data_IF_877521968769
#
_entry.id   IF_877521968769
#
_cell.length_a   1.000
_cell.length_b   1.000
_cell.length_c   1.000
_cell.angle_alpha   90.00
_cell.angle_beta   90.00
_cell.angle_gamma   90.00
#
_symmetry.space_group_name_H-M   'P 1'
#
loop_
_entity.id
_entity.type
_entity.pdbx_description
1 polymer ?
2 non-polymer ?
3 non-polymer ?
4 non-polymer ?
5 water ?
#
# COMPACT_ATOMS: atom_id res chain seq x y z
N UNK A 2 -4.00 3.22 13.19
CA UNK A 2 -3.88 1.93 12.49
C UNK A 2 -2.49 1.73 11.91
N UNK A 3 -2.22 0.48 11.51
CA UNK A 3 -0.94 0.14 10.92
C UNK A 3 -1.18 -0.60 9.62
N UNK A 4 -0.15 -0.64 8.78
CA UNK A 4 -0.19 -1.36 7.51
C UNK A 4 1.00 -2.31 7.48
N UNK A 5 0.71 -3.57 7.18
CA UNK A 5 1.74 -4.57 7.04
C UNK A 5 1.63 -5.10 5.64
N UNK A 6 2.66 -4.85 4.83
CA UNK A 6 2.65 -5.29 3.45
C UNK A 6 3.55 -6.50 3.31
N UNK A 7 3.00 -7.65 2.89
CA UNK A 7 3.82 -8.77 2.52
C UNK A 7 4.14 -8.65 1.04
N UNK A 8 5.41 -8.42 0.74
CA UNK A 8 5.86 -8.28 -0.65
C UNK A 8 6.35 -9.62 -1.14
N UNK A 9 5.59 -10.23 -2.05
CA UNK A 9 5.82 -11.61 -2.48
C UNK A 9 6.53 -11.68 -3.82
N UNK A 10 7.59 -12.46 -3.89
CA UNK A 10 8.27 -12.73 -5.14
C UNK A 10 7.67 -13.98 -5.77
N UNK A 11 7.26 -13.90 -7.03
CA UNK A 11 6.78 -15.09 -7.71
C UNK A 11 7.47 -15.25 -9.05
N UNK A 12 7.64 -16.50 -9.50
CA UNK A 12 8.20 -16.78 -10.82
C UNK A 12 7.40 -16.13 -11.94
N UNK A 13 8.04 -15.92 -13.08
CA UNK A 13 7.33 -15.46 -14.27
C UNK A 13 6.17 -16.41 -14.58
N UNK A 14 5.00 -15.84 -14.87
CA UNK A 14 3.84 -16.63 -15.26
C UNK A 14 3.08 -17.21 -14.09
N UNK A 15 3.60 -17.01 -12.89
CA UNK A 15 2.99 -17.58 -11.71
C UNK A 15 1.90 -16.68 -11.16
N UNK A 16 1.76 -15.49 -11.74
CA UNK A 16 0.78 -14.52 -11.28
C UNK A 16 -0.64 -15.02 -11.08
N UNK A 17 -1.28 -15.51 -12.16
CA UNK A 17 -2.65 -16.02 -12.09
C UNK A 17 -2.88 -17.09 -11.03
N UNK A 18 -1.95 -18.01 -10.87
CA UNK A 18 -2.10 -19.06 -9.86
C UNK A 18 -2.04 -18.47 -8.45
N UNK A 19 -1.11 -17.54 -8.22
CA UNK A 19 -1.04 -16.88 -6.92
C UNK A 19 -2.34 -16.15 -6.62
N UNK A 20 -2.83 -15.41 -7.60
CA UNK A 20 -4.06 -14.64 -7.46
C UNK A 20 -5.23 -15.56 -7.16
N UNK A 21 -5.25 -16.70 -7.85
CA UNK A 21 -6.29 -17.70 -7.66
C UNK A 21 -6.35 -18.17 -6.22
N UNK A 22 -5.19 -18.54 -5.69
CA UNK A 22 -5.08 -19.05 -4.33
C UNK A 22 -5.46 -17.99 -3.30
N UNK A 23 -5.03 -16.76 -3.48
CA UNK A 23 -5.48 -15.67 -2.61
C UNK A 23 -7.01 -15.52 -2.63
N UNK A 24 -7.59 -15.59 -3.82
CA UNK A 24 -9.04 -15.42 -3.95
C UNK A 24 -9.76 -16.51 -3.18
N UNK A 25 -9.23 -17.73 -3.28
CA UNK A 25 -9.79 -18.88 -2.55
C UNK A 25 -9.74 -18.77 -1.04
N UNK A 26 -8.67 -18.16 -0.52
CA UNK A 26 -8.49 -18.07 0.93
C UNK A 26 -8.65 -16.66 1.46
N UNK A 27 -9.24 -15.79 0.65
CA UNK A 27 -9.43 -14.39 1.00
C UNK A 27 -10.14 -14.21 2.34
N UNK A 28 -11.03 -15.15 2.66
CA UNK A 28 -11.89 -14.98 3.82
C UNK A 28 -11.46 -15.87 4.98
N UNK A 29 -10.17 -16.20 5.04
CA UNK A 29 -9.63 -16.97 6.15
C UNK A 29 -9.22 -16.03 7.28
N UNK A 30 -8.86 -14.80 6.90
CA UNK A 30 -8.38 -13.81 7.85
C UNK A 30 -9.48 -12.83 8.20
N UNK A 31 -10.64 -13.00 7.58
CA UNK A 31 -11.70 -12.00 7.61
C UNK A 31 -12.17 -11.54 9.01
N UNK A 32 -12.49 -12.50 9.88
CA UNK A 32 -12.88 -12.18 11.25
C UNK A 32 -11.77 -12.06 12.30
N UNK A 33 -10.52 -11.90 11.87
CA UNK A 33 -9.44 -11.78 12.83
C UNK A 33 -9.55 -10.48 13.64
N UNK A 34 -9.32 -10.56 14.95
CA UNK A 34 -9.47 -9.36 15.79
C UNK A 34 -8.52 -8.23 15.36
N UNK A 35 -9.08 -7.05 15.16
CA UNK A 35 -8.28 -5.90 14.77
C UNK A 35 -7.99 -5.85 13.28
N UNK A 36 -8.39 -6.88 12.55
CA UNK A 36 -8.12 -6.92 11.11
C UNK A 36 -9.06 -5.96 10.39
N UNK A 37 -8.52 -5.07 9.57
CA UNK A 37 -9.35 -4.08 8.89
C UNK A 37 -9.51 -4.36 7.40
N UNK A 38 -8.83 -5.37 6.90
CA UNK A 38 -8.97 -5.74 5.51
C UNK A 38 -7.65 -5.78 4.76
N UNK A 39 -7.69 -6.25 3.53
CA UNK A 39 -6.49 -6.31 2.73
C UNK A 39 -6.77 -6.17 1.26
N UNK A 40 -5.74 -5.79 0.53
CA UNK A 40 -5.78 -5.77 -0.93
C UNK A 40 -4.62 -6.59 -1.44
N UNK A 41 -4.87 -7.31 -2.52
CA UNK A 41 -3.81 -7.97 -3.26
C UNK A 41 -3.50 -7.12 -4.49
N UNK A 42 -2.26 -6.65 -4.57
CA UNK A 42 -1.85 -5.74 -5.64
C UNK A 42 -0.91 -6.41 -6.63
N UNK A 43 -1.34 -6.44 -7.90
CA UNK A 43 -0.53 -6.98 -9.00
C UNK A 43 0.40 -5.92 -9.54
N UNK A 44 1.71 -6.19 -9.59
CA UNK A 44 2.67 -5.20 -10.07
C UNK A 44 2.55 -4.94 -11.57
N UNK A 45 2.70 -3.67 -11.96
CA UNK A 45 2.57 -3.28 -13.37
C UNK A 45 3.81 -2.50 -13.82
N UNK A 46 4.36 -1.68 -12.93
CA UNK A 46 5.59 -0.96 -13.25
C UNK A 46 6.32 -0.54 -11.96
N UNK A 47 7.64 -0.55 -11.97
CA UNK A 47 8.38 -0.12 -10.80
C UNK A 47 8.59 -1.16 -9.69
N UNK A 48 7.83 -2.25 -9.74
CA UNK A 48 7.97 -3.37 -8.79
C UNK A 48 7.72 -4.66 -9.55
N UNK A 49 8.34 -5.75 -9.10
CA UNK A 49 8.08 -7.04 -9.70
C UNK A 49 7.36 -7.94 -8.70
N UNK A 50 7.24 -7.46 -7.46
CA UNK A 50 6.60 -8.25 -6.41
C UNK A 50 5.12 -7.93 -6.30
N UNK A 51 4.33 -8.92 -5.92
CA UNK A 51 2.96 -8.66 -5.50
C UNK A 51 2.98 -8.00 -4.13
N UNK A 52 2.14 -6.99 -3.92
CA UNK A 52 2.02 -6.41 -2.59
C UNK A 52 0.70 -6.87 -1.95
N UNK A 53 0.82 -7.53 -0.80
CA UNK A 53 -0.35 -7.90 -0.05
C UNK A 53 -0.50 -6.88 1.08
N UNK A 54 -1.40 -5.93 0.88
CA UNK A 54 -1.50 -4.78 1.77
C UNK A 54 -2.53 -5.03 2.85
N UNK A 55 -2.09 -5.29 4.08
CA UNK A 55 -3.02 -5.64 5.14
C UNK A 55 -3.10 -4.51 6.16
N UNK A 56 -4.32 -4.30 6.67
CA UNK A 56 -4.62 -3.17 7.54
C UNK A 56 -5.05 -3.68 8.90
N UNK A 57 -4.51 -3.09 9.97
CA UNK A 57 -4.79 -3.54 11.33
C UNK A 57 -5.00 -2.36 12.25
N UNK A 58 -5.85 -2.53 13.27
CA UNK A 58 -6.09 -1.46 14.25
C UNK A 58 -4.84 -1.12 15.04
N UNK A 59 -3.95 -2.09 15.19
CA UNK A 59 -2.76 -1.89 16.01
C UNK A 59 -1.69 -2.89 15.63
N UNK A 60 -0.45 -2.57 15.97
CA UNK A 60 0.63 -3.51 15.78
C UNK A 60 0.34 -4.74 16.64
N UNK A 61 -0.21 -4.48 17.82
CA UNK A 61 -0.55 -5.55 18.75
C UNK A 61 -1.49 -6.59 18.11
N UNK A 62 -2.51 -6.13 17.40
CA UNK A 62 -3.47 -7.03 16.74
C UNK A 62 -2.81 -7.85 15.64
N UNK A 63 -1.94 -7.22 14.87
CA UNK A 63 -1.21 -7.96 13.85
C UNK A 63 -0.31 -9.02 14.49
N UNK A 64 0.41 -8.65 15.54
CA UNK A 64 1.35 -9.58 16.16
C UNK A 64 0.65 -10.80 16.76
N UNK A 65 -0.56 -10.60 17.29
CA UNK A 65 -1.35 -11.69 17.83
C UNK A 65 -1.76 -12.64 16.71
N UNK A 66 -2.11 -12.08 15.57
CA UNK A 66 -2.51 -12.88 14.43
C UNK A 66 -1.34 -13.69 13.89
N UNK A 67 -0.17 -13.05 13.81
CA UNK A 67 1.01 -13.72 13.23
C UNK A 67 1.46 -14.89 14.08
N UNK A 68 1.29 -14.78 15.39
CA UNK A 68 1.81 -15.78 16.32
C UNK A 68 0.99 -17.05 16.46
N UNK A 69 0.14 -17.32 15.48
CA UNK A 69 -0.63 -18.53 15.51
C UNK A 69 -1.67 -18.60 14.40
N UNK A 70 -2.73 -17.80 14.52
CA UNK A 70 -3.82 -17.79 13.53
C UNK A 70 -3.32 -17.64 12.09
N UNK A 71 -2.28 -16.84 11.87
CA UNK A 71 -1.73 -16.67 10.52
C UNK A 71 -1.14 -17.98 10.01
N UNK A 72 -0.48 -18.71 10.91
CA UNK A 72 0.13 -19.97 10.53
C UNK A 72 -0.97 -20.95 10.19
N UNK A 73 -2.03 -20.94 10.99
CA UNK A 73 -3.19 -21.77 10.72
C UNK A 73 -3.85 -21.38 9.40
N UNK A 74 -3.92 -20.08 9.13
CA UNK A 74 -4.58 -19.58 7.93
C UNK A 74 -3.87 -19.98 6.63
N UNK A 75 -2.55 -20.16 6.70
CA UNK A 75 -1.76 -20.53 5.54
C UNK A 75 -1.55 -22.04 5.38
N UNK A 76 -1.99 -22.82 6.37
CA UNK A 76 -1.79 -24.27 6.34
C UNK A 76 -2.87 -25.00 5.56
N UNK A 77 -2.64 -26.28 5.31
CA UNK A 77 -3.68 -27.16 4.79
C UNK A 77 -4.07 -26.92 3.33
N UNK A 78 -3.09 -26.67 2.47
CA UNK A 78 -3.42 -26.53 1.05
C UNK A 78 -2.34 -27.11 0.16
N UNK A 79 -2.22 -26.57 -1.05
CA UNK A 79 -1.41 -27.16 -2.09
C UNK A 79 0.04 -27.33 -1.64
N UNK A 80 0.57 -28.54 -1.83
CA UNK A 80 1.91 -28.91 -1.35
C UNK A 80 3.04 -28.16 -2.05
N UNK A 81 2.69 -27.28 -2.98
CA UNK A 81 3.69 -26.53 -3.72
C UNK A 81 3.33 -25.04 -3.76
N UNK A 82 3.71 -24.29 -2.71
CA UNK A 82 3.47 -22.85 -2.68
C UNK A 82 4.15 -22.16 -3.85
N UNK A 83 3.54 -21.09 -4.34
CA UNK A 83 4.00 -20.39 -5.54
C UNK A 83 5.20 -19.48 -5.29
N UNK A 84 5.16 -18.75 -4.18
CA UNK A 84 6.15 -17.72 -3.88
C UNK A 84 7.56 -18.25 -3.72
N UNK A 85 8.53 -17.48 -4.19
CA UNK A 85 9.92 -17.87 -4.00
C UNK A 85 10.58 -17.06 -2.88
N UNK A 86 9.87 -16.04 -2.40
CA UNK A 86 10.38 -15.22 -1.32
C UNK A 86 9.35 -14.22 -0.89
N UNK A 87 9.52 -13.66 0.31
CA UNK A 87 8.61 -12.63 0.79
C UNK A 87 9.34 -11.75 1.78
N UNK A 88 8.98 -10.47 1.79
CA UNK A 88 9.52 -9.50 2.74
C UNK A 88 8.37 -8.75 3.39
N UNK A 89 8.36 -8.62 4.71
CA UNK A 89 7.31 -7.86 5.37
C UNK A 89 7.70 -6.39 5.55
N UNK A 90 6.91 -5.50 4.96
CA UNK A 90 7.14 -4.06 5.07
C UNK A 90 6.13 -3.49 6.04
N UNK A 91 6.60 -2.87 7.11
CA UNK A 91 5.70 -2.45 8.20
C UNK A 91 5.66 -0.93 8.32
N UNK A 92 4.45 -0.40 8.40
CA UNK A 92 4.20 1.05 8.41
C UNK A 92 3.19 1.44 9.49
N UNK A 93 3.26 2.70 9.90
CA UNK A 93 2.18 3.33 10.67
C UNK A 93 1.43 4.30 9.76
N UNK A 94 0.11 4.33 9.88
CA UNK A 94 -0.71 5.23 9.09
C UNK A 94 -0.65 6.64 9.66
N UNK A 95 -0.11 7.57 8.90
CA UNK A 95 -0.02 8.96 9.33
C UNK A 95 -1.26 9.74 8.91
N UNK A 96 -1.62 9.62 7.64
CA UNK A 96 -2.78 10.28 7.08
C UNK A 96 -3.61 9.27 6.33
N UNK A 97 -4.93 9.38 6.38
CA UNK A 97 -5.80 8.54 5.55
C UNK A 97 -6.91 9.43 5.04
N UNK A 98 -6.85 9.77 3.76
CA UNK A 98 -7.72 10.79 3.19
C UNK A 98 -8.55 10.21 2.04
N UNK A 99 -9.85 10.47 2.06
CA UNK A 99 -10.73 9.98 1.01
C UNK A 99 -10.63 10.85 -0.23
N UNK A 100 -11.39 10.51 -1.26
CA UNK A 100 -11.33 11.25 -2.51
C UNK A 100 -12.67 11.59 -3.13
N UNK A 101 -12.68 11.80 -4.44
CA UNK A 101 -13.91 12.08 -5.17
C UNK A 101 -14.74 10.83 -5.31
N UNK A 102 -14.11 9.79 -5.84
CA UNK A 102 -14.79 8.53 -6.11
C UNK A 102 -15.32 7.87 -4.85
N UNK B 2 -9.73 -1.00 -10.25
CA UNK B 2 -9.02 0.15 -9.71
C UNK B 2 -7.52 -0.08 -9.72
N UNK B 3 -6.74 0.99 -9.55
CA UNK B 3 -5.29 0.87 -9.54
C UNK B 3 -4.69 1.53 -8.30
N UNK B 4 -3.46 1.17 -8.00
CA UNK B 4 -2.75 1.80 -6.89
C UNK B 4 -1.42 2.31 -7.42
N UNK B 5 -1.13 3.55 -7.09
CA UNK B 5 0.13 4.17 -7.43
C UNK B 5 0.79 4.62 -6.14
N UNK B 6 1.92 4.02 -5.81
CA UNK B 6 2.61 4.37 -4.58
C UNK B 6 3.83 5.21 -4.91
N UNK B 7 3.87 6.43 -4.37
CA UNK B 7 5.11 7.18 -4.44
C UNK B 7 5.92 6.81 -3.19
N UNK B 8 7.05 6.14 -3.41
CA UNK B 8 7.93 5.76 -2.32
C UNK B 8 9.01 6.83 -2.18
N UNK B 9 8.91 7.59 -1.10
CA UNK B 9 9.73 8.79 -0.93
C UNK B 9 10.92 8.53 -0.04
N UNK B 10 12.10 8.95 -0.50
CA UNK B 10 13.30 8.89 0.32
C UNK B 10 13.52 10.21 1.06
N UNK B 11 13.71 10.16 2.38
CA UNK B 11 14.01 11.38 3.12
C UNK B 11 15.22 11.16 4.00
N UNK B 12 15.98 12.23 4.28
CA UNK B 12 17.12 12.07 5.17
C UNK B 12 16.71 11.54 6.55
N UNK B 13 17.62 10.86 7.22
CA UNK B 13 17.35 10.41 8.59
C UNK B 13 16.96 11.64 9.41
N UNK B 14 15.87 11.52 10.16
CA UNK B 14 15.39 12.60 11.01
C UNK B 14 14.51 13.63 10.34
N UNK B 15 14.36 13.56 9.02
CA UNK B 15 13.54 14.52 8.28
C UNK B 15 12.06 14.11 8.22
N UNK B 16 11.77 12.90 8.71
CA UNK B 16 10.42 12.37 8.74
C UNK B 16 9.34 13.30 9.28
N UNK B 17 9.52 13.79 10.52
CA UNK B 17 8.53 14.72 11.09
C UNK B 17 8.19 15.91 10.19
N UNK B 18 9.21 16.51 9.56
CA UNK B 18 8.96 17.65 8.70
C UNK B 18 8.18 17.27 7.46
N UNK B 19 8.55 16.14 6.85
CA UNK B 19 7.82 15.64 5.69
C UNK B 19 6.36 15.44 6.05
N UNK B 20 6.12 14.80 7.20
CA UNK B 20 4.76 14.50 7.63
C UNK B 20 3.97 15.78 7.84
N UNK B 21 4.64 16.77 8.42
CA UNK B 21 4.04 18.07 8.66
C UNK B 21 3.53 18.68 7.36
N UNK B 22 4.37 18.64 6.33
CA UNK B 22 4.02 19.21 5.04
C UNK B 22 2.87 18.48 4.36
N UNK B 23 2.90 17.16 4.37
CA UNK B 23 1.78 16.37 3.88
C UNK B 23 0.48 16.73 4.59
N UNK B 24 0.53 16.86 5.91
CA UNK B 24 -0.68 17.17 6.67
C UNK B 24 -1.26 18.52 6.23
N UNK B 25 -0.39 19.51 6.11
CA UNK B 25 -0.79 20.86 5.67
C UNK B 25 -1.36 20.86 4.25
N UNK B 26 -0.85 19.95 3.43
CA UNK B 26 -1.21 19.88 2.02
C UNK B 26 -2.05 18.65 1.71
N UNK B 27 -2.60 18.04 2.75
CA UNK B 27 -3.42 16.83 2.64
C UNK B 27 -4.57 16.97 1.66
N UNK B 28 -5.08 18.19 1.51
CA UNK B 28 -6.28 18.44 0.73
C UNK B 28 -5.95 19.12 -0.60
N UNK B 29 -4.79 18.81 -1.16
CA UNK B 29 -4.39 19.37 -2.44
C UNK B 29 -4.99 18.57 -3.59
N UNK B 30 -5.29 17.30 -3.33
CA UNK B 30 -5.78 16.40 -4.37
C UNK B 30 -7.32 16.33 -4.35
N UNK B 31 -7.94 17.13 -3.49
CA UNK B 31 -9.41 17.11 -3.44
C UNK B 31 -9.92 17.47 -4.85
N UNK B 32 -11.10 16.94 -5.17
CA UNK B 32 -11.83 17.31 -6.38
C UNK B 32 -11.21 16.70 -7.64
N UNK B 33 -10.24 15.82 -7.50
CA UNK B 33 -9.64 15.21 -8.69
C UNK B 33 -10.50 14.08 -9.25
N UNK B 34 -10.80 14.12 -10.57
CA UNK B 34 -11.63 13.06 -11.14
C UNK B 34 -10.95 11.69 -11.06
N UNK B 35 -11.68 10.68 -10.61
CA UNK B 35 -11.19 9.31 -10.52
C UNK B 35 -10.39 8.98 -9.28
N UNK B 36 -10.12 9.99 -8.47
CA UNK B 36 -9.32 9.81 -7.26
C UNK B 36 -10.13 9.15 -6.15
N UNK B 37 -9.58 8.08 -5.58
CA UNK B 37 -10.26 7.28 -4.56
C UNK B 37 -9.66 7.46 -3.17
N UNK B 38 -8.60 8.27 -3.07
CA UNK B 38 -8.03 8.57 -1.77
C UNK B 38 -6.58 8.18 -1.64
N UNK B 39 -5.94 8.57 -0.54
CA UNK B 39 -4.55 8.20 -0.31
C UNK B 39 -4.22 8.05 1.16
N UNK B 40 -3.14 7.31 1.41
CA UNK B 40 -2.58 7.19 2.75
C UNK B 40 -1.11 7.58 2.73
N UNK B 41 -0.68 8.28 3.78
CA UNK B 41 0.73 8.50 4.01
C UNK B 41 1.18 7.51 5.06
N UNK B 42 2.13 6.67 4.67
CA UNK B 42 2.59 5.58 5.52
C UNK B 42 4.01 5.84 6.01
N UNK B 43 4.15 5.88 7.33
CA UNK B 43 5.44 6.06 8.00
C UNK B 43 6.14 4.71 8.16
N UNK B 44 7.37 4.58 7.65
CA UNK B 44 8.08 3.29 7.74
C UNK B 44 8.50 2.95 9.16
N UNK B 45 8.39 1.67 9.50
CA UNK B 45 8.70 1.21 10.85
C UNK B 45 9.70 0.06 10.80
N UNK B 46 9.53 -0.82 9.81
CA UNK B 46 10.45 -1.93 9.60
C UNK B 46 10.35 -2.49 8.17
N UNK B 47 11.49 -2.93 7.63
CA UNK B 47 11.54 -3.53 6.31
C UNK B 47 11.65 -2.53 5.16
N UNK B 48 11.37 -1.27 5.47
CA UNK B 48 11.46 -0.16 4.52
C UNK B 48 11.98 1.08 5.24
N UNK B 49 12.67 1.93 4.50
CA UNK B 49 13.09 3.22 5.02
C UNK B 49 12.38 4.38 4.35
N UNK B 50 11.61 4.07 3.30
CA UNK B 50 10.91 5.10 2.55
C UNK B 50 9.50 5.30 3.09
N UNK B 51 9.00 6.52 3.00
CA UNK B 51 7.58 6.77 3.22
C UNK B 51 6.83 6.25 1.99
N UNK B 52 5.70 5.60 2.21
CA UNK B 52 4.85 5.19 1.09
C UNK B 52 3.65 6.11 1.01
N UNK B 53 3.51 6.77 -0.12
CA UNK B 53 2.32 7.56 -0.38
C UNK B 53 1.42 6.71 -1.28
N UNK B 54 0.43 6.08 -0.67
CA UNK B 54 -0.39 5.07 -1.34
C UNK B 54 -1.62 5.74 -1.90
N UNK B 55 -1.67 5.92 -3.21
CA UNK B 55 -2.81 6.60 -3.82
C UNK B 55 -3.67 5.62 -4.62
N UNK B 56 -4.97 5.84 -4.57
CA UNK B 56 -5.94 4.92 -5.16
C UNK B 56 -6.73 5.63 -6.26
N UNK B 57 -6.93 4.97 -7.40
CA UNK B 57 -7.60 5.58 -8.55
C UNK B 57 -8.52 4.58 -9.22
N UNK B 58 -9.61 5.08 -9.79
CA UNK B 58 -10.56 4.22 -10.50
C UNK B 58 -9.94 3.61 -11.74
N UNK B 59 -8.92 4.26 -12.29
CA UNK B 59 -8.28 3.77 -13.51
C UNK B 59 -6.90 4.36 -13.68
N UNK B 60 -6.07 3.70 -14.48
CA UNK B 60 -4.78 4.26 -14.82
C UNK B 60 -4.98 5.60 -15.54
N UNK B 61 -6.03 5.68 -16.36
CA UNK B 61 -6.36 6.89 -17.12
C UNK B 61 -6.55 8.09 -16.21
N UNK B 62 -7.27 7.88 -15.11
CA UNK B 62 -7.52 8.96 -14.16
C UNK B 62 -6.23 9.43 -13.50
N UNK B 63 -5.35 8.50 -13.18
CA UNK B 63 -4.05 8.87 -12.62
C UNK B 63 -3.20 9.64 -13.61
N UNK B 64 -3.11 9.16 -14.84
CA UNK B 64 -2.26 9.82 -15.83
C UNK B 64 -2.77 11.23 -16.09
N UNK B 65 -4.08 11.41 -16.06
CA UNK B 65 -4.67 12.74 -16.24
C UNK B 65 -4.26 13.67 -15.12
N UNK B 66 -4.24 13.17 -13.88
CA UNK B 66 -3.83 13.95 -12.73
C UNK B 66 -2.33 14.28 -12.79
N UNK B 67 -1.51 13.29 -13.15
CA UNK B 67 -0.06 13.48 -13.18
C UNK B 67 0.35 14.53 -14.20
N UNK B 68 -0.42 14.63 -15.28
CA UNK B 68 -0.09 15.50 -16.41
C UNK B 68 -0.46 16.98 -16.25
N UNK B 69 -0.68 17.42 -15.02
CA UNK B 69 -1.00 18.82 -14.80
C UNK B 69 -1.42 19.10 -13.38
N UNK B 70 -2.60 18.61 -12.99
CA UNK B 70 -3.11 18.82 -11.63
C UNK B 70 -2.12 18.44 -10.52
N UNK B 71 -1.36 17.35 -10.69
CA UNK B 71 -0.39 16.96 -9.65
C UNK B 71 0.71 18.02 -9.55
N UNK B 72 1.12 18.55 -10.68
CA UNK B 72 2.19 19.55 -10.70
C UNK B 72 1.70 20.82 -10.00
N UNK B 73 0.46 21.22 -10.28
CA UNK B 73 -0.13 22.37 -9.61
C UNK B 73 -0.27 22.09 -8.11
N UNK B 74 -0.66 20.85 -7.79
CA UNK B 74 -0.86 20.46 -6.40
C UNK B 74 0.44 20.46 -5.58
N UNK B 75 1.58 20.25 -6.22
CA UNK B 75 2.86 20.23 -5.52
C UNK B 75 3.57 21.60 -5.52
N UNK B 76 3.02 22.54 -6.28
CA UNK B 76 3.62 23.87 -6.40
C UNK B 76 3.16 24.77 -5.27
N UNK B 77 3.77 25.94 -5.20
CA UNK B 77 3.32 27.03 -4.35
C UNK B 77 3.53 26.93 -2.86
N UNK B 78 4.67 26.38 -2.44
CA UNK B 78 5.04 26.46 -1.03
C UNK B 78 6.54 26.57 -0.77
N UNK B 79 6.90 26.22 0.45
CA UNK B 79 8.22 26.48 1.00
C UNK B 79 9.28 25.82 0.13
N UNK B 80 10.31 26.58 -0.22
CA UNK B 80 11.35 26.07 -1.08
C UNK B 80 12.12 24.96 -0.35
N UNK B 81 12.98 24.29 -1.09
CA UNK B 81 13.74 23.16 -0.56
C UNK B 81 12.82 22.04 -0.07
N UNK B 82 12.32 21.23 -1.02
CA UNK B 82 11.61 20.01 -0.66
C UNK B 82 12.48 19.10 0.19
N UNK B 83 11.84 18.32 1.07
CA UNK B 83 12.54 17.45 2.03
C UNK B 83 13.08 16.19 1.35
N UNK B 84 12.30 15.64 0.43
CA UNK B 84 12.65 14.37 -0.20
C UNK B 84 13.97 14.47 -0.96
N UNK B 85 14.76 13.39 -0.93
CA UNK B 85 15.99 13.34 -1.71
C UNK B 85 15.81 12.45 -2.92
N UNK B 86 14.67 11.76 -2.97
CA UNK B 86 14.37 10.87 -4.07
C UNK B 86 12.97 10.31 -3.97
N UNK B 87 12.46 9.78 -5.07
CA UNK B 87 11.16 9.15 -5.09
C UNK B 87 11.09 8.12 -6.22
N UNK B 88 10.33 7.06 -5.98
CA UNK B 88 10.10 6.04 -7.01
C UNK B 88 8.61 5.74 -7.10
N UNK B 89 8.05 5.71 -8.32
CA UNK B 89 6.63 5.41 -8.47
C UNK B 89 6.41 3.90 -8.67
N UNK B 90 5.68 3.27 -7.74
CA UNK B 90 5.37 1.84 -7.82
C UNK B 90 3.92 1.68 -8.24
N UNK B 91 3.69 0.99 -9.35
CA UNK B 91 2.36 0.95 -9.94
C UNK B 91 1.76 -0.45 -9.92
N UNK B 92 0.52 -0.54 -9.46
CA UNK B 92 -0.19 -1.80 -9.26
C UNK B 92 -1.62 -1.77 -9.79
N UNK B 93 -2.15 -2.94 -10.09
CA UNK B 93 -3.58 -3.14 -10.32
C UNK B 93 -4.16 -3.86 -9.11
N UNK B 94 -5.35 -3.45 -8.68
CA UNK B 94 -6.00 -4.12 -7.56
C UNK B 94 -6.63 -5.43 -8.03
N UNK B 95 -6.17 -6.55 -7.46
CA UNK B 95 -6.70 -7.86 -7.81
C UNK B 95 -7.83 -8.21 -6.87
N UNK B 96 -7.57 -8.03 -5.58
CA UNK B 96 -8.54 -8.36 -4.55
C UNK B 96 -8.66 -7.18 -3.60
N UNK B 97 -9.86 -6.94 -3.08
CA UNK B 97 -10.06 -5.92 -2.06
C UNK B 97 -11.08 -6.45 -1.08
N UNK B 98 -10.60 -6.86 0.09
CA UNK B 98 -11.45 -7.58 1.04
C UNK B 98 -11.49 -6.85 2.37
N UNK B 99 -12.69 -6.57 2.88
CA UNK B 99 -12.83 -5.92 4.17
C UNK B 99 -12.70 -6.89 5.33
N UNK B 100 -12.49 -6.37 6.53
CA UNK B 100 -12.50 -7.19 7.72
C UNK B 100 -13.90 -7.28 8.28
N UNK B 101 -14.45 -8.50 8.34
CA UNK B 101 -15.83 -8.68 8.79
C UNK B 101 -15.92 -8.72 10.31
X LIG C 1 1.87 -16.71 0.94
X LIG C 1 2.94 -14.54 5.13
X LIG C 1 -1.23 -12.10 4.74
X LIG C 1 -2.79 -15.70 1.91
X LIG C 1 2.57 -16.26 2.04
X LIG C 1 3.97 -16.51 2.31
X LIG C 1 4.27 -15.92 3.45
X LIG C 1 3.08 -15.28 3.97
X LIG C 1 5.66 -15.91 4.12
X LIG C 1 4.94 -17.32 1.41
X LIG C 1 5.02 -18.78 1.85
X LIG C 1 3.69 -19.49 1.69
X LIG C 1 3.09 -19.88 2.73
X LIG C 1 3.25 -19.67 0.53
X LIG C 1 1.98 -13.57 5.29
X LIG C 1 2.09 -12.35 6.08
X LIG C 1 0.92 -11.68 5.96
X LIG C 1 0.06 -12.45 5.09
X LIG C 1 3.36 -11.98 6.87
X LIG C 1 0.45 -10.32 6.55
X LIG C 1 1.27 -9.33 6.90
X LIG C 1 -2.04 -12.93 4.00
X LIG C 1 -3.47 -12.77 3.83
X LIG C 1 -3.89 -13.77 3.03
X LIG C 1 -2.75 -14.58 2.69
X LIG C 1 -4.28 -11.60 4.47
X LIG C 1 -5.30 -14.12 2.50
X LIG C 1 -6.43 -13.49 2.85
X LIG C 1 -1.70 -16.24 1.29
X LIG C 1 -1.73 -17.09 0.13
X LIG C 1 -0.26 -17.39 -0.18
X LIG C 1 0.50 -16.70 0.83
X LIG C 1 -2.97 -17.55 -0.64
X LIG C 1 0.32 -18.25 -1.32
X LIG C 1 0.22 -19.72 -0.92
X LIG C 1 0.64 -20.60 -2.08
X LIG C 1 0.38 -21.83 -2.01
X LIG C 1 1.21 -20.07 -3.07
X LIG C 1 2.05 -15.50 3.07
X LIG C 1 0.72 -13.59 4.70
X LIG C 1 -1.61 -14.06 3.31
X LIG C 1 -0.38 -16.03 1.66
X LIG C 1 0.19 -14.81 3.18
X LIG D 1 0.23 -13.17 1.88
X LIG D 1 1.24 -12.79 1.54
X LIG E 1 -6.52 -23.38 -3.15
X LIG E 1 -5.81 -22.66 -2.42
X LIG E 1 -7.54 -23.87 -2.60
X LIG E 1 -6.17 -23.66 -4.57
X LIG F 1 6.73 15.18 -2.54
X LIG F 1 5.38 13.13 -6.72
X LIG F 1 1.19 12.02 -4.59
X LIG F 1 2.01 15.80 -1.67
X LIG F 1 6.77 14.65 -3.81
X LIG F 1 7.94 14.50 -4.64
X LIG F 1 7.57 13.93 -5.79
X LIG F 1 6.15 13.71 -5.73
X LIG F 1 8.51 13.58 -6.98
X LIG F 1 9.37 14.92 -4.26
X LIG F 1 9.68 16.29 -4.86
X LIG F 1 8.77 17.34 -4.29
X LIG F 1 8.13 18.09 -5.08
X LIG F 1 8.69 17.45 -3.04
X LIG F 1 4.19 12.53 -6.47
X LIG F 1 3.59 11.44 -7.21
X LIG F 1 2.44 11.11 -6.63
X LIG F 1 2.24 11.99 -5.48
X LIG F 1 4.16 10.72 -8.46
X LIG F 1 1.57 9.97 -7.18
X LIG F 1 0.60 9.38 -6.49
X LIG F 1 1.02 13.02 -3.65
X LIG F 1 -0.20 13.31 -2.92
X LIG F 1 0.04 14.36 -2.11
X LIG F 1 1.41 14.76 -2.32
X LIG F 1 -1.51 12.50 -3.05
X LIG F 1 -0.83 15.13 -1.10
X LIG F 1 -2.15 15.00 -0.97
X LIG F 1 3.37 15.90 -1.49
X LIG F 1 4.07 16.59 -0.43
X LIG F 1 5.56 16.38 -0.72
X LIG F 1 5.60 15.59 -1.92
X LIG F 1 3.42 17.36 0.74
X LIG F 1 6.80 16.88 0.05
X LIG F 1 7.07 18.31 -0.40
X LIG F 1 8.19 18.89 0.42
X LIG F 1 8.21 20.13 0.60
X LIG F 1 9.07 18.10 0.88
X LIG F 1 5.67 14.15 -4.50
X LIG F 1 3.34 12.83 -5.43
X LIG F 1 1.98 13.93 -3.27
X LIG F 1 4.31 15.32 -2.33
X LIG F 1 3.80 14.07 -3.88
X LIG G 1 3.70 12.36 -2.66
X LIG G 1 4.61 11.67 -2.58
X LIG H 1 3.76 23.48 4.35
X LIG H 1 4.01 23.27 5.56
X LIG H 1 4.66 23.20 3.54
X LIG H 1 2.44 24.04 3.89
#
# INVERSE_FOLDING_TARGET
MPVVKINAIEVPAGAGPELEKRFAHRAHAVENSPGFLGFQLLRPVKGEERYFVVTHWESDEAFQAWANGPAIAAHAGHRANPVATGASLLEFEVVLDVGGTGKTAGVPRGKLAAALEHHHHHH
MPVVKINAIEVPAGAGPELEKRFAHRAHAVENSPGFLGFQLLRPVKGEERYFVVTHWESDEAFQAWANGPAIAAHAGHRANPVATGASLLEFEVVLDVGGTGKTAGVPRGKLAAALEHHHHHH
HEM CHA CHB CHC CHD C1A C2A C3A C4A CMA CAA CBA CGA O1A O2A C1B C2B C3B C4B CMB CAB CBB C1C C2C C3C C4C CMC CAC CBC C1D C2D C3D C4D CMD CAD CBD CGD O1D O2D NA NB NC ND FE
CYN C N
ACT C O OXT CH3
HEM CHA CHB CHC CHD C1A C2A C3A C4A CMA CAA CBA CGA O1A O2A C1B C2B C3B C4B CMB CAB CBB C1C C2C C3C C4C CMC CAC CBC C1D C2D C3D C4D CMD CAD CBD CGD O1D O2D NA NB NC ND FE
CYN C N
ACT C O OXT CH3
#
